data_IF_402610144238
#
_entry.id   IF_402610144238
#
_cell.length_a   1.000
_cell.length_b   1.000
_cell.length_c   1.000
_cell.angle_alpha   90.00
_cell.angle_beta   90.00
_cell.angle_gamma   90.00
#
_symmetry.space_group_name_H-M   'P 1'
#
loop_
_entity.id
_entity.type
_entity.pdbx_description
1 polymer ?
#
# COMPACT_ATOMS: atom_id res chain seq x y z
N UNK A 1 -7.95 -1.59 13.47
CA UNK A 1 -7.15 -0.59 12.64
C UNK A 1 -6.97 -1.70 11.52
N UNK A 2 -7.80 -0.77 10.20
CA UNK A 2 -6.90 -1.17 9.07
C UNK A 2 -5.49 0.25 8.32
N UNK A 3 -4.96 -1.05 7.45
CA UNK A 3 -4.04 -0.08 6.63
C UNK A 3 -5.11 0.30 5.35
N UNK A 4 -4.72 1.75 5.40
CA UNK A 4 -5.55 2.11 3.90
C UNK A 4 -4.36 2.80 2.60
N UNK A 5 -3.55 3.60 3.29
CA UNK A 5 -2.64 4.43 2.64
C UNK A 5 -0.92 3.83 3.19
N UNK A 6 -0.84 3.38 3.38
CA UNK A 6 0.78 2.60 3.35
C UNK A 6 0.85 2.93 4.64
N UNK A 7 -0.04 3.40 5.86
CA UNK A 7 -0.03 4.05 7.15
C UNK A 7 -1.29 3.58 7.63
N UNK A 8 -1.68 3.82 9.38
CA UNK A 8 -3.18 3.31 9.85
C UNK A 8 -3.67 4.64 8.73
N UNK A 9 -5.37 4.74 8.87
CA UNK A 9 -6.51 5.44 8.32
C UNK A 9 -7.79 4.71 8.34
N UNK A 10 -8.60 5.73 8.87
CA UNK A 10 -10.05 5.83 9.20
C UNK A 10 -10.40 5.81 7.59
N UNK A 11 -10.12 6.04 6.59
CA UNK A 11 -10.72 5.64 5.28
C UNK A 11 -11.01 4.02 4.96
N UNK A 12 -12.56 4.51 4.28
CA UNK A 12 -12.93 3.26 3.60
C UNK A 12 -12.04 2.51 2.42
N UNK A 13 -12.14 1.72 2.25
CA UNK A 13 -11.98 0.61 0.78
C UNK A 13 -12.33 1.49 -0.09
N UNK A 14 -11.50 1.52 -1.57
CA UNK A 14 -12.28 2.00 -1.95
C UNK A 14 -12.82 1.30 -3.07
N UNK A 15 -13.87 1.32 -3.99
CA UNK A 15 -14.23 1.10 -5.28
C UNK A 15 -13.53 1.00 -6.51
N UNK A 16 -13.52 0.04 -7.08
CA UNK A 16 -13.05 -0.13 -8.63
C UNK A 16 -12.62 1.19 -8.94
N UNK A 17 -14.16 1.41 -9.26
CA UNK A 17 -14.26 3.06 -9.84
C UNK A 17 -13.42 4.31 -8.92
N UNK A 18 -13.55 4.20 -7.88
CA UNK A 18 -13.09 5.03 -6.74
C UNK A 18 -11.70 5.26 -7.24
N UNK A 19 -10.97 3.80 -7.56
CA UNK A 19 -9.47 3.54 -7.76
C UNK A 19 -9.30 4.13 -9.02
N UNK A 20 -9.96 3.82 -10.45
CA UNK A 20 -9.60 4.38 -11.61
C UNK A 20 -9.98 5.52 -11.64
N UNK A 21 -10.27 6.40 -10.46
CA UNK A 21 -10.81 7.81 -10.57
C UNK A 21 -9.18 8.61 -9.92
N UNK A 22 -8.84 8.12 -8.94
CA UNK A 22 -7.32 8.31 -8.20
C UNK A 22 -6.49 8.42 -8.87
N UNK A 23 -6.51 7.26 -10.05
CA UNK A 23 -5.11 6.63 -11.27
C UNK A 23 -5.21 7.82 -12.10
N UNK A 24 -6.74 7.75 -12.50
CA UNK A 24 -6.83 9.40 -13.58
C UNK A 24 -6.24 10.76 -13.07
N UNK A 25 -6.85 11.13 -12.01
CA UNK A 25 -6.21 12.00 -11.17
C UNK A 25 -4.63 12.28 -11.06
N UNK A 26 -4.09 11.18 -11.11
CA UNK A 26 -2.69 10.83 -10.75
C UNK A 26 -1.98 11.29 -12.55
N UNK A 27 -2.31 10.58 -13.40
CA UNK A 27 -1.85 10.69 -14.47
C UNK A 27 -2.20 12.13 -14.75
N UNK A 28 -3.92 12.30 -14.48
CA UNK A 28 -3.48 14.21 -14.69
C UNK A 28 -2.48 15.25 -14.59
N UNK A 29 -2.62 15.18 -13.63
CA UNK A 29 -0.76 15.57 -12.72
C UNK A 29 0.67 15.24 -13.32
N UNK A 30 1.02 14.12 -14.13
CA UNK A 30 2.25 14.11 -14.68
C UNK A 30 2.34 12.75 -13.40
N UNK A 31 1.81 12.60 -12.66
CA UNK A 31 2.72 11.85 -11.60
C UNK A 31 2.87 10.14 -12.09
N UNK A 32 4.05 9.93 -11.94
CA UNK A 32 4.11 8.43 -12.19
C UNK A 32 3.45 6.93 -10.77
N UNK A 33 3.13 6.46 -11.55
CA UNK A 33 2.36 5.32 -10.76
C UNK A 33 3.22 4.18 -10.68
N UNK A 34 3.53 3.24 -9.32
CA UNK A 34 4.17 1.89 -8.51
C UNK A 34 2.85 1.43 -7.75
N UNK A 35 3.02 0.36 -8.14
CA UNK A 35 2.06 -1.23 -7.39
C UNK A 35 3.18 -1.73 -6.83
N UNK A 36 2.91 -1.52 -5.19
CA UNK A 36 3.50 -2.38 -4.32
C UNK A 36 2.74 -3.23 -3.77
N UNK A 37 3.14 -4.30 -2.90
CA UNK A 37 2.63 -5.54 -2.37
C UNK A 37 3.76 -6.01 -1.39
N UNK A 38 3.00 -6.03 0.38
CA UNK A 38 3.23 -7.35 0.84
C UNK A 38 2.57 -8.03 1.98
N UNK A 39 2.96 -9.07 2.75
CA UNK A 39 2.50 -9.92 3.91
C UNK A 39 2.70 -8.99 4.82
N UNK A 40 3.78 -8.14 4.89
CA UNK A 40 4.46 -7.38 5.90
C UNK A 40 3.79 -6.29 6.64
N UNK A 41 2.32 -5.51 6.80
CA UNK A 41 2.39 -4.66 6.81
C UNK A 41 2.76 -3.36 7.67
N UNK A 42 3.71 -3.87 8.23
CA UNK A 42 4.29 -3.42 9.62
C UNK A 42 4.41 -1.70 9.22
N UNK A 43 4.35 -0.69 10.00
CA UNK A 43 4.40 0.26 9.48
C UNK A 43 5.96 1.02 9.56
N UNK A 44 6.77 0.81 10.19
CA UNK A 44 7.97 0.78 10.54
C UNK A 44 8.99 -0.08 9.95
N UNK A 45 9.23 -1.55 9.91
CA UNK A 45 9.85 -2.40 9.08
C UNK A 45 9.61 -2.78 7.89
N UNK A 46 8.01 -2.37 7.47
CA UNK A 46 7.90 -3.26 6.41
C UNK A 46 8.61 -2.97 5.10
N UNK A 47 9.07 -4.06 4.54
CA UNK A 47 9.30 -3.79 3.13
C UNK A 47 8.50 -3.73 1.76
N UNK A 48 7.82 -3.38 1.45
CA UNK A 48 7.12 -3.18 0.21
C UNK A 48 7.73 -3.71 -1.22
N UNK A 49 7.51 -4.50 -1.63
CA UNK A 49 8.05 -5.17 -2.60
C UNK A 49 7.47 -4.77 -3.99
N UNK A 50 8.22 -4.01 -4.75
CA UNK A 50 7.62 -3.70 -5.99
C UNK A 50 7.10 -4.32 -7.21
N UNK A 51 5.73 -4.41 -7.15
CA UNK A 51 5.15 -5.08 -8.74
C UNK A 51 5.56 -4.62 -9.94
N UNK A 52 6.30 -5.17 -10.52
CA UNK A 52 6.85 -4.67 -11.88
C UNK A 52 7.69 -3.21 -11.79
N UNK A 53 7.75 -2.32 -12.89
CA UNK A 53 8.57 -1.18 -12.69
C UNK A 53 7.80 -0.15 -12.96
N UNK A 54 7.70 1.20 -12.22
CA UNK A 54 7.45 2.29 -12.23
C UNK A 54 6.79 2.83 -13.55
N UNK A 55 5.56 2.88 -13.87
CA UNK A 55 5.20 3.32 -15.12
C UNK A 55 4.70 4.95 -15.41
N UNK A 56 5.90 5.20 -15.65
CA UNK A 56 6.28 6.71 -16.68
C UNK A 56 5.78 6.70 -17.21
N UNK A 57 5.36 8.54 -17.96
CA UNK A 57 5.07 8.48 -19.08
C UNK A 57 3.45 8.37 -19.64
N UNK A 58 2.90 7.84 -18.45
CA UNK A 58 1.49 7.42 -19.13
C UNK A 58 0.58 9.00 -19.07
N UNK A 59 0.00 8.84 -20.09
CA UNK A 59 -1.69 9.84 -20.36
C UNK A 59 -2.52 9.30 -19.70
N UNK A 60 -3.42 10.32 -19.28
CA UNK A 60 -4.54 10.08 -18.27
C UNK A 60 -5.28 9.37 -19.03
N UNK A 61 -5.19 9.07 -20.36
CA UNK A 61 -5.81 8.19 -21.65
C UNK A 61 -5.69 7.12 -21.62
N UNK A 62 -4.13 6.84 -20.86
CA UNK A 62 -3.32 5.27 -20.86
C UNK A 62 -3.66 4.69 -19.51
N UNK A 63 -5.04 4.80 -19.01
CA UNK A 63 -5.21 4.62 -17.33
C UNK A 63 -5.57 2.96 -17.63
N UNK A 64 -6.13 2.73 -18.58
CA UNK A 64 -6.46 1.14 -18.48
C UNK A 64 -4.74 0.12 -18.60
N UNK A 65 -3.77 1.03 -19.13
CA UNK A 65 -2.85 0.17 -18.45
C UNK A 65 -1.97 0.39 -17.12
N UNK A 66 -2.17 1.21 -16.10
CA UNK A 66 -2.07 0.95 -15.00
C UNK A 66 -3.56 0.14 -14.51
N UNK A 67 -4.60 0.02 -14.54
CA UNK A 67 -5.54 -0.69 -14.28
C UNK A 67 -5.04 -2.37 -14.66
N UNK A 68 -4.82 -2.86 -15.86
CA UNK A 68 -4.28 -4.31 -16.20
C UNK A 68 -3.10 -4.54 -15.10
N UNK A 69 -2.31 -3.39 -15.31
CA UNK A 69 -1.03 -4.00 -14.00
C UNK A 69 -1.51 -3.96 -12.72
N UNK A 70 -2.43 -3.36 -11.62
CA UNK A 70 -3.37 -3.54 -10.71
C UNK A 70 -3.90 -4.90 -10.77
N UNK A 71 -4.49 -5.01 -11.54
CA UNK A 71 -5.21 -6.61 -11.68
C UNK A 71 -4.43 -7.68 -11.67
N UNK A 72 -3.44 -7.61 -12.20
CA UNK A 72 -2.29 -8.34 -12.49
C UNK A 72 -1.48 -8.84 -11.09
N UNK A 73 -1.47 -7.69 -10.63
CA UNK A 73 -0.82 -7.62 -9.03
C UNK A 73 -1.99 -8.06 -7.99
N UNK A 74 -3.00 -7.65 -7.71
CA UNK A 74 -4.22 -8.29 -7.20
C UNK A 74 -4.45 -9.93 -7.24
N UNK A 75 -4.39 -10.09 -8.56
CA UNK A 75 -4.04 -11.92 -8.64
C UNK A 75 -3.09 -12.77 -8.43
N UNK A 76 -1.66 -12.03 -8.80
CA UNK A 76 -0.70 -12.73 -8.41
C UNK A 76 -0.70 -12.62 -6.51
N UNK A 77 -1.05 -12.21 -5.77
CA UNK A 77 -0.56 -11.80 -4.68
C UNK A 77 -2.07 -11.47 -4.09
N UNK A 78 -3.11 -12.18 -3.89
CA UNK A 78 -4.64 -12.39 -3.17
C UNK A 78 -4.41 -12.82 -1.54
N UNK A 79 -3.47 -13.08 -1.00
CA UNK A 79 -2.92 -12.97 0.17
C UNK A 79 -2.38 -11.87 1.03
N UNK A 80 -1.70 -10.74 0.16
CA UNK A 80 -0.58 -9.54 0.16
C UNK A 80 -1.65 -8.41 0.44
N UNK A 81 -1.57 -7.42 1.09
CA UNK A 81 -1.64 -6.19 0.68
C UNK A 81 -1.11 -5.34 -0.64
N UNK A 82 -1.96 -4.43 -1.26
CA UNK A 82 -1.31 -4.02 -2.63
C UNK A 82 -1.80 -2.90 -2.58
N UNK A 83 -0.71 -1.83 -2.84
CA UNK A 83 -1.03 -0.68 -2.63
C UNK A 83 -0.73 0.23 -3.96
N UNK A 84 -1.17 1.14 -4.29
CA UNK A 84 -0.41 1.98 -5.63
C UNK A 84 -0.02 3.02 -4.61
N UNK A 85 1.02 3.38 -5.33
CA UNK A 85 2.08 4.62 -4.67
C UNK A 85 1.76 5.93 -5.96
N UNK A 86 1.83 7.05 -6.20
CA UNK A 86 1.73 7.54 -7.19
C UNK A 86 3.12 8.81 -6.85
N UNK A 87 3.84 9.07 -7.93
CA UNK A 87 5.54 9.90 -6.89
C UNK A 87 5.58 11.04 -8.31
N UNK A 88 5.47 12.58 -7.26
CA UNK A 88 5.47 13.68 -7.99
C UNK A 88 7.29 13.75 -8.67
N UNK A 89 7.52 13.27 -9.90
CA UNK A 89 8.86 13.77 -10.25
C UNK A 89 9.26 14.81 -11.00
N UNK A 90 8.22 16.14 -10.68
CA UNK A 90 8.51 17.73 -11.45
C UNK A 90 9.82 18.15 -11.09
N UNK A 91 10.31 17.66 -9.68
CA UNK A 91 11.35 18.83 -9.45
C UNK A 91 12.76 17.53 -9.01
N UNK A 92 12.66 16.70 -10.09
CA UNK A 92 14.09 16.45 -10.25
C UNK A 92 13.65 14.90 -9.41
N UNK A 93 13.46 14.57 -8.44
CA UNK A 93 13.24 13.59 -6.91
C UNK A 93 11.78 13.32 -7.27
N UNK A 94 11.81 12.06 -6.56
CA UNK A 94 10.27 11.01 -6.38
C UNK A 94 10.05 11.62 -5.06
N UNK A 95 9.00 12.40 -5.17
CA UNK A 95 7.98 12.56 -3.86
C UNK A 95 6.67 11.69 -3.83
N UNK A 96 6.49 11.08 -2.57
CA UNK A 96 4.82 10.93 -2.96
C UNK A 96 4.14 11.60 -3.07
N UNK A 97 3.09 11.65 -4.10
CA UNK A 97 2.06 12.34 -3.70
C UNK A 97 0.86 11.79 -3.55
N UNK A 98 0.69 10.73 -3.53
CA UNK A 98 -0.26 9.87 -3.41
C UNK A 98 -0.42 8.51 -3.26
N UNK A 99 -0.78 7.89 -2.05
CA UNK A 99 -0.58 6.24 -1.42
C UNK A 99 -1.57 5.87 -0.86
N UNK A 100 -2.18 4.41 -1.46
CA UNK A 100 -3.65 3.78 -1.24
C UNK A 100 -3.76 2.68 -1.15
N UNK A 101 -4.09 1.66 -0.67
CA UNK A 101 -4.22 0.55 -0.76
C UNK A 101 -5.38 0.46 -1.51
N UNK A 102 -5.13 -0.49 -2.74
CA UNK A 102 -6.20 -1.23 -3.41
C UNK A 102 -6.60 -2.79 -3.06
N UNK A 103 -5.58 -3.42 -2.64
CA UNK A 103 -5.96 -5.48 -2.35
C UNK A 103 -5.78 -5.54 -1.46
N UNK A 104 -6.71 -6.58 -0.61
CA UNK A 104 -6.36 -6.80 0.89
C UNK A 104 -6.62 -8.15 1.00
N UNK A 105 -5.77 -9.00 1.68
CA UNK A 105 -6.51 -10.42 2.37
C UNK A 105 -7.16 -10.70 2.95
N UNK A 106 -7.77 -11.83 2.61
CA UNK A 106 -9.33 -12.46 2.99
C UNK A 106 -9.45 -12.09 4.06
N UNK A 107 -8.32 -12.67 4.74
CA UNK A 107 -8.52 -12.67 6.49
C UNK A 107 -7.31 -11.56 6.45
N UNK A 108 -8.15 -10.82 7.71
CA UNK A 108 -6.98 -9.86 8.10
C UNK A 108 -7.14 -9.94 9.53
N UNK A 109 -6.05 -10.43 9.95
CA UNK A 109 -5.97 -10.77 12.08
C UNK A 109 -6.18 -9.63 12.83
N UNK A 110 -5.75 -8.74 12.30
CA UNK A 110 -5.54 -6.98 12.85
C UNK A 110 -4.18 -6.89 13.19
N UNK A 111 -3.89 -5.93 14.35
CA UNK A 111 -2.65 -5.10 14.78
C UNK A 111 -3.08 -5.52 16.52
N UNK A 112 -2.00 -5.55 17.18
CA UNK A 112 -1.81 -4.96 18.29
C UNK A 112 -0.95 -3.76 18.44
N UNK A 113 -1.47 -3.12 19.42
CA UNK A 113 -0.58 -2.00 20.57
C UNK A 113 0.53 -1.93 21.06
N UNK A 114 2.01 -2.06 20.83
CA UNK A 114 2.69 -2.24 22.17
C UNK A 114 3.05 -1.04 22.79
N UNK A 115 2.82 -0.58 24.15
CA UNK A 115 3.40 0.69 24.65
C UNK A 115 4.97 0.22 25.20
N UNK A 116 5.78 0.84 25.09
CA UNK A 116 7.02 1.02 25.31
C UNK A 116 7.12 2.19 26.84
N UNK A 117 7.70 1.91 27.81
CA UNK A 117 8.25 2.98 28.34
C UNK A 117 9.38 3.14 28.77
N UNK A 118 9.94 4.58 28.60
CA UNK A 118 11.49 4.65 28.98
C UNK A 118 12.04 5.27 30.18
N UNK A 119 13.19 5.12 30.41
CA UNK A 119 13.70 5.35 31.52
C UNK A 119 13.34 6.99 32.13
N UNK A 120 13.19 8.07 30.89
CA UNK A 120 12.53 9.76 31.33
C UNK A 120 11.17 9.65 30.70
N UNK A 121 10.42 8.52 31.39
CA UNK A 121 8.90 8.61 31.24
C UNK A 121 8.45 9.03 29.63
N UNK A 122 8.99 8.84 28.45
CA UNK A 122 8.89 8.95 27.41
C UNK A 122 8.06 7.85 27.20
N UNK A 123 6.77 7.88 26.45
CA UNK A 123 5.83 6.70 26.10
C UNK A 123 6.10 6.52 24.60
N UNK A 124 6.63 5.33 24.54
CA UNK A 124 6.50 5.21 22.68
C UNK A 124 5.25 3.97 22.36
N UNK A 125 4.44 3.95 21.54
CA UNK A 125 3.58 3.10 20.97
C UNK A 125 4.80 2.42 19.94
N UNK A 126 4.38 1.36 19.62
CA UNK A 126 4.36 0.18 17.84
C UNK A 126 2.97 -0.37 17.46
N UNK A 127 3.12 -0.49 16.72
CA UNK A 127 2.05 -1.40 16.11
C UNK A 127 2.21 -2.54 15.35
N UNK A 128 2.20 -3.65 15.87
CA UNK A 128 2.25 -5.29 15.21
C UNK A 128 1.28 -6.08 14.61
N UNK A 129 1.44 -6.07 13.31
CA UNK A 129 0.75 -6.96 12.97
C UNK A 129 0.24 -8.51 13.20
N UNK A 130 -0.85 -9.09 13.87
CA UNK A 130 -0.67 -10.26 14.44
C UNK A 130 -0.51 -11.59 13.28
N UNK A 131 -0.69 -10.78 12.05
CA UNK A 131 0.06 -12.02 10.77
C UNK A 131 1.65 -11.88 10.72
N UNK A 132 2.61 -11.43 11.61
CA UNK A 132 3.53 -11.77 11.52
C UNK A 132 4.35 -12.51 12.61
N UNK A 133 3.32 -12.83 13.32
CA UNK A 133 3.70 -14.01 13.75
C UNK A 133 3.54 -15.73 13.64
N UNK A 134 3.29 -15.35 11.92
CA UNK A 134 3.06 -16.82 11.56
C UNK A 134 4.06 -16.52 10.63
N UNK A 135 5.29 -17.89 9.96
CA UNK A 135 5.95 -17.65 9.12
C UNK A 135 5.62 -17.22 7.69
N UNK A 136 6.43 -16.72 7.40
CA UNK A 136 6.28 -15.69 5.64
C UNK A 136 5.68 -17.08 4.84
N UNK A 137 5.04 -16.52 3.90
CA UNK A 137 4.09 -17.57 3.12
C UNK A 137 2.91 -17.92 3.87
N UNK A 138 2.96 -18.39 4.88
CA UNK A 138 1.09 -18.42 6.01
C UNK A 138 1.23 -17.77 6.30
N UNK A 139 1.62 -16.06 6.37
CA UNK A 139 0.63 -15.37 6.86
C UNK A 139 -0.70 -14.91 6.05
N UNK A 140 -2.16 -14.31 7.04
CA UNK A 140 -3.17 -14.26 5.99
C UNK A 140 -3.90 -15.53 5.48
N UNK A 141 -2.69 -16.68 5.61
CA UNK A 141 -3.85 -18.06 5.38
C UNK A 141 -4.37 -18.17 6.43
N UNK A 142 -5.47 -18.98 6.50
CA UNK A 142 -7.05 -19.49 7.15
C UNK A 142 -7.03 -21.47 7.20
#
# INVERSE_FOLDING_TARGET
MRITQGTFSFLPDLTDEQIEAQLRYALRNGWAIMIEHTDDPHPRNSLWEMWGQPMFDLAEDDVGVALRELRAAREASPREYVKVVCYDRSLGRQTTALSFIVGRPPFEPGFRLERQEKADRQIRYSLHPYATDAPAGLRYSR
#
